data_IF_334338328869
#
_entry.id   IF_334338328869
#
_cell.length_a   1.000
_cell.length_b   1.000
_cell.length_c   1.000
_cell.angle_alpha   90.00
_cell.angle_beta   90.00
_cell.angle_gamma   90.00
#
_symmetry.space_group_name_H-M   'P 1'
#
loop_
_entity.id
_entity.type
_entity.pdbx_description
1 polymer ?
#
# COMPACT_ATOMS: atom_id res chain seq x y z
N UNK A 1 3.00 -45.61 -16.96
CA UNK A 1 2.47 -44.70 -16.17
C UNK A 1 1.79 -43.56 -17.04
N UNK A 2 0.47 -43.48 -17.22
CA UNK A 2 -0.22 -42.84 -18.26
C UNK A 2 -0.19 -41.56 -17.16
N UNK A 3 -0.32 -40.09 -16.96
CA UNK A 3 -1.01 -39.41 -15.87
C UNK A 3 -2.03 -38.39 -16.59
N UNK A 4 -2.94 -39.42 -16.68
CA UNK A 4 -4.38 -38.23 -17.63
C UNK A 4 -4.06 -36.90 -16.91
N UNK A 5 -3.84 -36.06 -17.74
CA UNK A 5 -3.97 -34.91 -17.29
C UNK A 5 -5.34 -34.39 -17.90
N UNK A 6 -6.58 -35.20 -17.23
CA UNK A 6 -7.75 -34.69 -17.53
C UNK A 6 -8.18 -32.98 -17.43
N UNK A 7 -8.57 -32.08 -18.18
CA UNK A 7 -8.86 -31.19 -18.34
C UNK A 7 -9.84 -31.17 -16.73
N UNK A 8 -9.65 -29.74 -16.25
CA UNK A 8 -9.73 -29.62 -14.87
C UNK A 8 -11.66 -30.06 -14.67
N UNK A 9 -12.30 -30.36 -13.88
CA UNK A 9 -13.31 -31.21 -13.77
C UNK A 9 -14.11 -29.37 -13.68
N UNK A 10 -15.59 -29.77 -13.69
CA UNK A 10 -16.40 -28.42 -14.28
C UNK A 10 -16.90 -28.47 -12.57
N UNK A 11 -16.37 -28.85 -11.48
CA UNK A 11 -15.92 -28.28 -10.24
C UNK A 11 -14.53 -27.33 -9.95
N UNK A 12 -13.80 -27.74 -10.56
CA UNK A 12 -12.69 -26.97 -10.37
C UNK A 12 -12.74 -25.42 -11.07
N UNK A 13 -13.23 -26.18 -12.30
CA UNK A 13 -13.55 -24.46 -12.79
C UNK A 13 -14.72 -23.90 -13.01
N UNK A 14 -15.82 -24.26 -11.86
CA UNK A 14 -16.64 -23.24 -11.40
C UNK A 14 -16.05 -22.60 -9.67
N UNK A 15 -14.97 -23.21 -9.33
CA UNK A 15 -14.28 -22.39 -8.03
C UNK A 15 -13.31 -21.81 -8.48
N UNK A 16 -12.55 -21.66 -9.55
CA UNK A 16 -11.56 -21.05 -9.83
C UNK A 16 -12.20 -19.15 -10.80
N UNK A 17 -13.59 -19.62 -11.31
CA UNK A 17 -14.40 -19.02 -11.60
C UNK A 17 -15.12 -17.86 -10.35
N UNK A 18 -15.29 -18.52 -9.25
CA UNK A 18 -15.88 -18.19 -8.45
C UNK A 18 -14.73 -17.07 -7.45
N UNK A 19 -13.06 -17.78 -7.56
CA UNK A 19 -12.27 -17.01 -7.23
C UNK A 19 -11.97 -16.01 -7.83
N UNK A 20 -11.81 -15.71 -8.96
CA UNK A 20 -11.61 -14.58 -10.01
C UNK A 20 -12.50 -13.68 -9.97
N UNK A 21 -13.38 -13.65 -9.47
CA UNK A 21 -14.92 -13.03 -9.32
C UNK A 21 -14.79 -12.30 -8.40
N UNK A 22 -14.50 -12.58 -7.15
CA UNK A 22 -14.30 -12.66 -5.84
C UNK A 22 -13.23 -11.60 -5.77
N UNK A 23 -12.15 -11.38 -6.69
CA UNK A 23 -10.74 -11.26 -6.62
C UNK A 23 -11.01 -10.01 -7.91
N UNK A 24 -12.05 -10.13 -8.78
CA UNK A 24 -12.66 -8.55 -9.49
C UNK A 24 -13.24 -7.88 -8.74
N UNK A 25 -14.11 -8.44 -8.01
CA UNK A 25 -14.54 -7.34 -6.71
C UNK A 25 -13.95 -6.37 -6.00
N UNK A 26 -12.88 -7.38 -5.28
CA UNK A 26 -12.00 -6.87 -3.94
C UNK A 26 -11.07 -5.81 -5.13
N UNK A 27 -10.61 -5.91 -6.28
CA UNK A 27 -9.53 -5.04 -6.89
C UNK A 27 -10.90 -4.08 -7.57
N UNK A 28 -12.03 -3.97 -7.81
CA UNK A 28 -13.08 -2.95 -8.38
C UNK A 28 -13.16 -2.18 -7.11
N UNK A 29 -13.33 -2.93 -5.59
CA UNK A 29 -13.26 -1.61 -4.67
C UNK A 29 -12.21 -1.36 -3.99
N UNK A 30 -11.36 -1.60 -4.27
CA UNK A 30 -10.09 -0.58 -4.21
C UNK A 30 -9.82 0.21 -5.07
N UNK A 31 -9.99 0.14 -6.78
CA UNK A 31 -10.22 1.29 -7.42
C UNK A 31 -11.18 2.50 -7.17
N UNK A 32 -12.45 1.86 -6.76
CA UNK A 32 -13.24 3.08 -6.13
C UNK A 32 -13.02 3.77 -5.21
N UNK A 33 -11.99 3.30 -4.04
CA UNK A 33 -11.76 3.66 -2.88
C UNK A 33 -10.77 5.27 -3.38
N UNK A 34 -10.35 4.82 -4.45
CA UNK A 34 -9.40 5.83 -4.93
C UNK A 34 -9.98 7.02 -6.03
N UNK A 35 -11.48 6.85 -6.36
CA UNK A 35 -12.00 7.81 -6.84
C UNK A 35 -12.48 9.12 -6.25
N UNK A 36 -12.40 9.03 -5.08
CA UNK A 36 -13.30 10.68 -4.47
C UNK A 36 -11.79 11.69 -4.75
N UNK A 37 -10.53 10.53 -4.03
CA UNK A 37 -9.18 11.46 -4.16
C UNK A 37 -8.83 11.94 -5.23
N UNK A 38 -9.17 11.32 -6.50
CA UNK A 38 -8.88 12.07 -7.72
C UNK A 38 -9.97 12.94 -8.32
N UNK A 39 -11.44 12.81 -7.78
CA UNK A 39 -12.21 13.78 -8.27
C UNK A 39 -12.38 14.84 -7.18
N UNK A 40 -11.49 14.90 -6.17
CA UNK A 40 -11.06 16.30 -5.25
C UNK A 40 -9.31 16.54 -6.22
N UNK A 41 -8.98 15.51 -6.06
CA UNK A 41 -7.56 16.82 -7.33
C UNK A 41 -8.34 16.66 -8.59
N UNK A 42 -8.52 16.29 -9.27
CA UNK A 42 -8.83 17.18 -10.66
C UNK A 42 -10.08 18.34 -10.22
N UNK A 43 -11.11 18.45 -9.73
CA UNK A 43 -11.39 19.10 -9.35
C UNK A 43 -11.60 20.68 -8.41
N UNK A 44 -10.08 20.50 -7.80
CA UNK A 44 -9.44 21.60 -6.64
C UNK A 44 -10.25 21.99 -5.88
N UNK A 45 -11.61 21.06 -5.39
CA UNK A 45 -12.00 20.96 -4.69
C UNK A 45 -11.33 20.88 -2.99
N UNK A 46 -11.61 21.77 -1.62
CA UNK A 46 -11.06 21.12 -0.72
C UNK A 46 -12.31 21.34 0.24
N UNK A 47 -12.94 20.69 0.83
CA UNK A 47 -13.69 21.05 1.66
C UNK A 47 -13.42 21.15 3.22
N UNK A 48 -12.96 20.07 3.59
CA UNK A 48 -12.20 20.38 5.32
C UNK A 48 -10.77 19.80 4.85
N UNK A 49 -9.89 20.08 5.68
CA UNK A 49 -8.80 19.75 5.77
C UNK A 49 -8.64 18.29 6.42
N UNK A 50 -9.21 18.05 7.15
CA UNK A 50 -9.25 16.67 8.10
C UNK A 50 -10.35 15.87 7.55
N UNK A 51 -11.25 15.54 6.11
CA UNK A 51 -11.92 14.86 5.70
C UNK A 51 -10.84 14.87 3.96
N UNK A 52 -10.29 15.80 3.91
CA UNK A 52 -9.01 15.79 2.35
C UNK A 52 -7.95 14.71 2.89
N UNK A 53 -7.54 14.91 4.25
CA UNK A 53 -6.47 13.92 4.77
C UNK A 53 -7.15 12.33 5.09
N UNK A 54 -8.25 12.27 5.23
CA UNK A 54 -8.79 11.01 5.03
C UNK A 54 -9.54 10.14 3.93
N UNK A 55 -9.98 11.03 3.04
CA UNK A 55 -10.09 10.50 1.36
C UNK A 55 -9.00 10.06 0.90
N UNK A 56 -7.68 11.19 1.01
CA UNK A 56 -6.18 10.70 0.23
C UNK A 56 -5.62 9.08 0.96
N UNK A 57 -5.62 9.75 2.04
CA UNK A 57 -5.04 8.71 3.01
C UNK A 57 -5.92 7.39 2.94
N UNK A 58 -7.01 7.23 2.16
CA UNK A 58 -7.67 6.24 2.03
C UNK A 58 -7.46 5.46 0.56
N UNK A 59 -7.28 6.24 -0.06
CA UNK A 59 -6.52 6.43 -1.83
C UNK A 59 -5.19 5.85 -1.44
N UNK A 60 -4.29 6.07 -0.60
CA UNK A 60 -3.03 5.75 -0.40
C UNK A 60 -3.29 4.20 0.00
N UNK A 61 -4.11 4.11 0.89
CA UNK A 61 -3.82 2.84 1.23
C UNK A 61 -4.14 1.58 0.00
N UNK A 62 -5.22 2.28 -0.32
CA UNK A 62 -5.94 1.41 -1.46
C UNK A 62 -4.80 1.19 -2.56
N UNK A 63 -4.07 2.15 -3.11
CA UNK A 63 -2.73 1.86 -4.20
C UNK A 63 -2.15 1.38 -3.73
N UNK A 64 -1.73 0.98 -2.15
CA UNK A 64 -1.21 0.40 -1.84
C UNK A 64 -1.58 -1.13 -1.60
N UNK A 65 -2.64 -1.42 -1.20
CA UNK A 65 -3.15 -3.02 -2.00
C UNK A 65 -2.78 -3.52 -2.85
N UNK A 66 -3.07 -2.27 -3.96
CA UNK A 66 -3.09 -2.83 -5.19
C UNK A 66 -1.80 -3.27 -5.76
N UNK A 67 -0.90 -2.35 -5.59
CA UNK A 67 0.32 -2.13 -5.46
C UNK A 67 0.92 -4.16 -5.22
N UNK A 68 0.53 -4.25 -3.77
CA UNK A 68 1.00 -5.57 -3.45
C UNK A 68 0.16 -7.06 -4.18
N UNK A 69 -1.27 -6.91 -4.73
CA UNK A 69 -1.20 -7.70 -4.92
C UNK A 69 -0.97 -8.21 -6.78
N UNK A 70 -0.26 -6.10 -7.49
CA UNK A 70 0.45 -6.83 -8.47
C UNK A 70 2.20 -7.28 -8.55
N UNK A 71 2.62 -7.09 -6.83
CA UNK A 71 3.62 -8.08 -6.99
C UNK A 71 3.84 -8.99 -6.40
N UNK A 72 2.85 -9.75 -5.79
CA UNK A 72 2.44 -10.88 -5.90
C UNK A 72 2.04 -11.45 -7.37
N UNK A 73 1.54 -10.92 -7.70
CA UNK A 73 1.34 -11.45 -9.37
C UNK A 73 2.78 -11.75 -10.50
N UNK A 74 3.75 -10.55 -9.86
CA UNK A 74 4.93 -10.55 -10.52
C UNK A 74 6.12 -11.74 -10.02
N UNK A 75 5.85 -12.33 -8.69
CA UNK A 75 6.31 -13.26 -8.10
C UNK A 75 7.29 -13.99 -9.14
N UNK A 76 6.14 -14.91 -9.88
CA UNK A 76 6.81 -15.93 -11.07
C UNK A 76 7.86 -15.12 -11.96
N UNK A 77 7.77 -14.05 -12.11
CA UNK A 77 8.03 -13.36 -13.63
C UNK A 77 9.84 -12.78 -13.59
N UNK A 78 9.92 -12.40 -11.98
CA UNK A 78 10.92 -11.57 -11.76
C UNK A 78 11.82 -12.61 -10.72
N UNK A 79 12.87 -11.51 -10.77
CA UNK A 79 13.96 -12.32 -9.35
C UNK A 79 13.09 -11.62 -7.70
N UNK A 80 13.55 -13.40 -7.12
CA UNK A 80 12.88 -12.93 -5.81
C UNK A 80 13.04 -11.89 -4.92
N UNK A 81 14.65 -11.51 -5.04
CA UNK A 81 15.28 -10.27 -4.31
C UNK A 81 14.64 -8.79 -4.91
N UNK A 82 14.07 -8.88 -6.09
CA UNK A 82 13.40 -7.92 -6.99
C UNK A 82 11.86 -7.57 -6.44
N UNK A 83 11.26 -8.86 -6.37
CA UNK A 83 10.02 -8.52 -5.70
C UNK A 83 9.93 -8.12 -3.59
N UNK A 84 10.88 -8.96 -3.19
CA UNK A 84 11.31 -8.53 -1.50
C UNK A 84 11.68 -6.96 -1.75
N UNK A 85 12.52 -6.47 -2.56
CA UNK A 85 12.70 -4.89 -2.64
C UNK A 85 11.39 -4.18 -2.85
N UNK A 86 10.79 -5.01 -3.46
CA UNK A 86 9.67 -3.65 -4.26
C UNK A 86 8.45 -3.61 -3.32
N UNK A 87 8.66 -5.24 -2.58
CA UNK A 87 7.12 -4.91 -0.87
C UNK A 87 7.92 -4.50 -0.46
N UNK A 88 9.10 -4.51 0.01
CA UNK A 88 9.62 -3.50 1.01
C UNK A 88 9.44 -1.87 0.85
N UNK A 89 9.52 -1.45 -0.39
CA UNK A 89 9.41 -0.11 -0.81
C UNK A 89 7.66 -0.33 -0.75
N UNK A 90 7.04 -0.52 -1.49
CA UNK A 90 5.72 -0.06 -1.14
C UNK A 90 5.52 -0.18 0.04
N UNK A 91 5.53 -0.88 0.63
CA UNK A 91 5.28 -0.37 2.35
C UNK A 91 5.52 0.63 3.58
N UNK A 92 6.84 0.85 2.29
CA UNK A 92 6.92 2.63 2.75
C UNK A 92 6.88 3.67 2.40
N UNK A 93 6.50 3.49 0.93
CA UNK A 93 6.43 4.20 -0.10
C UNK A 93 4.97 5.48 0.37
N UNK A 94 3.88 5.44 1.24
CA UNK A 94 3.34 6.04 1.31
C UNK A 94 4.20 7.69 2.89
N UNK A 95 5.35 6.99 3.42
CA UNK A 95 5.78 7.82 4.22
C UNK A 95 7.12 8.55 3.06
N UNK A 96 7.79 7.99 2.29
CA UNK A 96 8.51 8.75 1.44
C UNK A 96 8.03 9.12 0.97
N UNK A 97 6.65 9.58 -0.33
CA UNK A 97 6.20 10.66 -0.74
C UNK A 97 5.94 12.01 0.25
N UNK A 98 5.84 11.75 1.44
CA UNK A 98 5.31 13.23 2.27
C UNK A 98 6.22 13.71 2.36
N UNK A 99 7.60 12.76 2.91
CA UNK A 99 8.95 13.08 3.66
C UNK A 99 9.88 14.17 1.61
N UNK A 100 9.66 13.61 0.75
CA UNK A 100 9.80 14.22 -0.18
C UNK A 100 9.19 15.27 -0.33
N UNK A 101 7.78 15.62 -0.56
CA UNK A 101 7.12 16.59 -0.57
C UNK A 101 7.57 17.56 0.25
N UNK A 102 7.73 17.44 1.68
CA UNK A 102 8.24 18.11 2.70
C UNK A 102 9.79 18.86 2.06
N UNK A 103 10.44 17.91 1.78
CA UNK A 103 11.67 17.94 1.00
C UNK A 103 11.70 19.34 0.41
N UNK A 104 11.30 18.59 -1.13
CA UNK A 104 10.87 19.27 -1.95
C UNK A 104 10.31 21.08 -1.82
N UNK A 105 9.25 21.48 -0.81
CA UNK A 105 8.87 22.31 -0.12
C UNK A 105 10.10 23.26 0.23
N UNK A 106 10.86 22.36 1.11
CA UNK A 106 11.81 23.18 1.65
C UNK A 106 12.93 23.87 0.97
N UNK A 107 13.24 23.25 -0.33
CA UNK A 107 13.92 23.75 -1.49
C UNK A 107 13.82 24.79 -1.87
N UNK A 108 12.34 25.09 -2.21
CA UNK A 108 11.49 26.16 -2.58
C UNK A 108 11.17 27.66 -1.81
N UNK A 109 11.32 27.10 -0.70
CA UNK A 109 11.35 28.28 0.40
C UNK A 109 12.01 28.07 2.06
N UNK A 110 13.30 28.22 1.63
CA UNK A 110 14.05 27.60 3.00
C UNK A 110 13.55 28.23 4.04
N UNK A 111 13.01 29.05 4.22
CA UNK A 111 12.55 30.47 5.23
C UNK A 111 11.40 29.65 5.97
N UNK A 112 10.23 28.96 5.19
CA UNK A 112 9.23 28.18 5.70
C UNK A 112 9.66 27.06 6.46
N UNK A 113 8.18 26.85 7.57
CA UNK A 113 8.17 25.77 8.18
C UNK A 113 8.18 24.59 7.78
N UNK A 114 8.92 24.12 6.25
CA UNK A 114 8.35 22.64 5.45
C UNK A 114 9.84 22.00 5.90
N UNK A 115 11.07 22.84 6.23
CA UNK A 115 12.64 22.82 6.79
C UNK A 115 12.13 21.74 7.85
N UNK A 116 11.59 22.52 8.95
CA UNK A 116 11.35 21.77 10.00
C UNK A 116 10.15 20.47 10.05
N UNK A 117 9.48 20.49 9.13
CA UNK A 117 8.40 19.78 8.97
C UNK A 117 8.82 18.11 8.15
N UNK A 118 10.06 18.54 7.57
CA UNK A 118 10.79 17.16 7.04
C UNK A 118 11.36 16.48 7.88
N UNK A 119 12.37 17.10 8.99
CA UNK A 119 13.16 16.41 10.07
C UNK A 119 12.64 16.09 10.71
N UNK A 120 11.05 16.39 11.35
CA UNK A 120 10.14 16.25 12.56
C UNK A 120 9.55 14.99 11.60
N UNK A 121 9.05 15.01 10.10
CA UNK A 121 8.16 13.69 10.07
C UNK A 121 9.15 12.66 9.74
N UNK A 122 10.54 12.49 9.24
CA UNK A 122 11.60 11.71 9.48
C UNK A 122 11.90 10.94 10.36
N UNK A 123 12.45 11.97 11.64
CA UNK A 123 12.72 11.52 12.66
C UNK A 123 11.13 10.80 13.61
N UNK A 124 9.90 11.53 12.85
CA UNK A 124 8.88 11.04 14.01
C UNK A 124 8.55 9.29 13.52
N UNK A 125 8.90 9.53 11.94
CA UNK A 125 8.23 8.00 11.55
C UNK A 125 9.59 6.80 12.21
N UNK A 126 10.37 7.12 12.07
CA UNK A 126 11.66 6.62 12.90
C UNK A 126 11.24 6.00 14.45
N UNK A 127 10.88 6.63 14.84
CA UNK A 127 10.06 6.99 16.32
C UNK A 127 9.09 5.79 16.69
N UNK A 128 8.01 5.97 15.29
CA UNK A 128 6.89 4.72 15.60
C UNK A 128 7.76 3.81 14.83
N UNK A 129 8.04 3.73 13.90
CA UNK A 129 8.51 2.41 13.74
C UNK A 129 9.47 1.39 15.06
N UNK A 130 10.01 2.18 15.33
CA UNK A 130 10.75 1.44 16.82
C UNK A 130 10.18 1.36 17.79
N UNK A 131 9.54 2.74 18.75
CA UNK A 131 8.76 2.61 19.55
C UNK A 131 7.17 1.57 19.53
N UNK A 132 6.55 1.83 18.25
CA UNK A 132 5.21 1.18 18.47
C UNK A 132 5.10 -0.38 17.25
N UNK A 133 5.75 -0.02 16.24
CA UNK A 133 5.87 -1.26 15.25
C UNK A 133 6.50 -2.12 15.35
N UNK A 134 7.99 -2.34 15.69
CA UNK A 134 8.96 -3.53 16.46
C UNK A 134 7.97 -4.44 17.38
N UNK A 135 8.05 -3.28 18.85
CA UNK A 135 6.94 -4.12 19.77
C UNK A 135 6.06 -5.00 19.86
N UNK A 136 4.89 -4.25 18.97
CA UNK A 136 3.34 -5.36 18.11
C UNK A 136 4.41 -6.16 17.25
N UNK A 137 5.02 -6.20 16.44
CA UNK A 137 5.59 -7.32 16.07
C UNK A 137 6.33 -8.26 17.00
N UNK A 138 7.03 -8.20 17.66
CA UNK A 138 7.96 -8.66 18.84
C UNK A 138 7.24 -9.47 19.76
N UNK A 139 5.67 -8.92 19.90
CA UNK A 139 4.85 -9.36 20.96
C UNK A 139 4.16 -10.89 20.93
N UNK A 140 3.92 -10.95 18.87
CA UNK A 140 3.76 -11.72 18.39
C UNK A 140 4.72 -13.10 18.39
N UNK A 141 5.98 -13.22 18.77
CA UNK A 141 7.11 -13.50 18.63
C UNK A 141 7.57 -14.31 19.83
N UNK A 142 7.03 -13.46 21.08
CA UNK A 142 7.46 -13.98 22.56
C UNK A 142 6.23 -15.01 23.05
N UNK A 143 5.06 -14.71 22.53
CA UNK A 143 3.57 -15.17 23.06
C UNK A 143 3.41 -16.81 22.92
N UNK A 144 4.30 -17.05 22.11
CA UNK A 144 4.26 -18.66 21.75
C UNK A 144 2.98 -19.58 21.74
N UNK A 145 1.77 -19.06 21.64
CA UNK A 145 0.50 -19.31 20.87
C UNK A 145 0.60 -20.20 19.46
N UNK A 146 0.53 -20.83 18.74
CA UNK A 146 0.06 -21.38 17.59
C UNK A 146 -0.50 -20.78 16.87
#
# INVERSE_FOLDING_TARGET
MNRDLGAPDAQTQSEQRAIFRRFLFWLAVAIAATVPALALRYTGARPDPVIDAAIFGVAILAAGFMLSWGAESAEGQISSGLILAAVALITVLPEYAVDLYYAWRAGQDPGSNYVHYAAANMTGANRLLVGIGWPLLGRRLISGDP
#
